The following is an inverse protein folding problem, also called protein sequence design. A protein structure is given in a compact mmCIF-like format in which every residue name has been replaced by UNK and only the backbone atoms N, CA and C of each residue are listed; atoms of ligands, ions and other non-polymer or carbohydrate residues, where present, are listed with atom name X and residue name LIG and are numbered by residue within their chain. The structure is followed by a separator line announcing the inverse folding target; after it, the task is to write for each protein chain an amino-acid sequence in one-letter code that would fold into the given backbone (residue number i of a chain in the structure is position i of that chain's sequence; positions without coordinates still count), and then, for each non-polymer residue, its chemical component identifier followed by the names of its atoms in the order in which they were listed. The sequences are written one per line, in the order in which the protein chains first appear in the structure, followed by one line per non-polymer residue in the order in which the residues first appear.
data_IF_218518203485
#
_entry.id   IF_218518203485
#
_cell.length_a   1.000
_cell.length_b   1.000
_cell.length_c   1.000
_cell.angle_alpha   90.00
_cell.angle_beta   90.00
_cell.angle_gamma   90.00
#
_symmetry.space_group_name_H-M   'P 1'
#
loop_
_entity.id
_entity.type
_entity.pdbx_description
1 polymer ?
#
# COMPACT_ATOMS: atom_id res chain seq x y z
N UNK A 1 -24.37 -54.93 -13.09
CA UNK A 1 -23.94 -54.93 -11.22
C UNK A 1 -22.30 -55.24 -12.05
N UNK A 2 -21.76 -53.90 -11.58
CA UNK A 2 -19.90 -53.70 -12.16
C UNK A 2 -19.54 -54.47 -10.84
N UNK A 3 -18.53 -55.72 -11.49
CA UNK A 3 -17.64 -56.62 -10.72
C UNK A 3 -17.25 -55.91 -9.29
N UNK A 4 -17.00 -56.55 -8.36
CA UNK A 4 -16.30 -55.35 -6.63
C UNK A 4 -15.09 -55.18 -7.12
N UNK A 5 -14.23 -55.98 -8.10
CA UNK A 5 -13.48 -55.73 -8.14
C UNK A 5 -12.42 -54.34 -9.06
N UNK A 6 -13.37 -53.93 -9.86
CA UNK A 6 -13.72 -52.83 -10.70
C UNK A 6 -13.93 -51.49 -10.38
N UNK A 7 -15.06 -51.91 -8.92
CA UNK A 7 -14.91 -50.84 -8.38
C UNK A 7 -13.58 -49.89 -7.30
N UNK A 8 -12.87 -50.90 -7.03
CA UNK A 8 -11.43 -51.33 -6.00
C UNK A 8 -10.69 -50.72 -7.18
N UNK A 9 -10.42 -50.94 -8.40
CA UNK A 9 -9.71 -50.72 -9.38
C UNK A 9 -9.45 -49.09 -9.68
N UNK A 10 -11.12 -48.46 -9.84
CA UNK A 10 -11.40 -46.92 -10.20
C UNK A 10 -11.01 -45.81 -8.60
N UNK A 11 -11.36 -46.72 -7.26
CA UNK A 11 -11.13 -46.16 -6.87
C UNK A 11 -9.72 -45.67 -5.90
N UNK A 12 -8.09 -46.92 -6.25
CA UNK A 12 -7.33 -46.72 -6.17
C UNK A 12 -6.63 -45.69 -7.41
N UNK A 13 -7.13 -45.64 -8.68
CA UNK A 13 -6.94 -44.69 -9.46
C UNK A 13 -7.01 -43.28 -9.33
N UNK A 14 -8.45 -43.16 -8.78
CA UNK A 14 -8.88 -41.58 -8.35
C UNK A 14 -7.57 -41.25 -7.36
N UNK A 15 -7.37 -41.88 -6.12
CA UNK A 15 -6.23 -41.88 -5.24
C UNK A 15 -4.96 -41.16 -5.82
N UNK A 16 -4.45 -42.31 -6.61
CA UNK A 16 -3.41 -41.93 -7.35
C UNK A 16 -3.55 -40.75 -8.05
N UNK A 17 -4.28 -39.99 -8.70
CA UNK A 17 -4.76 -38.94 -9.25
C UNK A 17 -4.49 -38.06 -8.41
N UNK A 18 -5.29 -37.86 -7.14
CA UNK A 18 -5.45 -37.12 -6.28
C UNK A 18 -4.01 -36.89 -5.42
N UNK A 19 -2.92 -37.73 -5.42
CA UNK A 19 -1.94 -37.59 -4.91
C UNK A 19 -0.82 -36.91 -6.19
N UNK A 20 -0.67 -37.52 -7.39
CA UNK A 20 0.08 -36.94 -8.10
C UNK A 20 -0.44 -35.23 -8.96
N UNK A 21 -1.94 -35.00 -8.44
CA UNK A 21 -2.22 -33.59 -8.90
C UNK A 21 -1.69 -33.20 -7.14
N UNK A 22 -2.13 -33.40 -6.02
CA UNK A 22 -1.15 -32.60 -5.04
C UNK A 22 0.06 -32.57 -5.01
N UNK A 23 1.27 -33.57 -5.17
CA UNK A 23 2.33 -33.78 -5.79
C UNK A 23 2.55 -32.68 -7.05
N UNK A 24 1.96 -32.38 -7.65
CA UNK A 24 1.94 -31.41 -8.67
C UNK A 24 1.67 -29.82 -8.39
N UNK A 25 0.78 -29.75 -7.49
CA UNK A 25 0.69 -28.42 -6.81
C UNK A 25 1.87 -28.22 -5.84
N UNK A 26 2.55 -28.87 -5.13
CA UNK A 26 3.67 -28.69 -4.29
C UNK A 26 4.70 -28.74 -4.52
N UNK A 27 5.39 -29.59 -5.95
CA UNK A 27 6.69 -29.80 -6.32
C UNK A 27 6.29 -29.38 -7.77
N UNK A 28 5.48 -28.93 -8.53
CA UNK A 28 5.48 -28.74 -9.93
C UNK A 28 5.89 -27.60 -9.80
N UNK A 29 6.82 -27.13 -11.22
CA UNK A 29 7.53 -25.94 -11.22
C UNK A 29 6.08 -24.99 -11.59
N UNK A 30 6.07 -24.41 -10.02
CA UNK A 30 4.73 -23.90 -10.79
C UNK A 30 5.80 -22.37 -10.88
N UNK A 31 5.47 -21.56 -11.89
CA UNK A 31 6.44 -20.74 -12.59
C UNK A 31 6.68 -19.78 -11.82
N UNK A 32 8.45 -19.57 -11.11
CA UNK A 32 8.26 -18.74 -10.05
C UNK A 32 8.21 -17.76 -11.02
N UNK A 33 7.78 -16.62 -10.22
CA UNK A 33 7.17 -15.37 -10.62
C UNK A 33 8.22 -14.91 -11.37
N UNK A 34 8.60 -14.27 -12.19
CA UNK A 34 9.74 -13.27 -11.93
C UNK A 34 9.87 -12.31 -11.77
N UNK A 35 10.61 -12.12 -10.50
CA UNK A 35 9.99 -11.03 -9.32
C UNK A 35 11.75 -9.79 -10.60
N UNK A 36 10.65 -8.75 -10.79
CA UNK A 36 11.44 -7.73 -11.50
C UNK A 36 12.99 -7.57 -11.05
N UNK A 37 13.60 -6.97 -11.37
CA UNK A 37 15.01 -6.64 -10.57
C UNK A 37 14.95 -5.10 -9.54
N UNK A 38 15.19 -5.17 -8.80
CA UNK A 38 15.17 -3.80 -7.84
C UNK A 38 15.47 -3.01 -8.43
N UNK A 39 15.33 -1.75 -8.35
CA UNK A 39 15.74 -0.09 -9.00
C UNK A 39 17.45 -0.05 -8.36
N UNK A 40 18.28 0.25 -9.18
CA UNK A 40 19.19 0.73 -8.56
C UNK A 40 19.50 2.38 -9.33
N UNK A 41 19.49 3.30 -7.97
CA UNK A 41 19.19 3.36 -6.57
C UNK A 41 17.59 3.01 -6.35
N UNK A 42 17.67 2.17 -5.59
CA UNK A 42 15.98 2.10 -4.81
C UNK A 42 15.45 2.46 -3.83
N UNK A 43 14.58 3.29 -4.28
CA UNK A 43 13.42 4.87 -3.27
C UNK A 43 13.08 3.77 -2.53
N UNK A 44 12.63 2.75 -1.84
CA UNK A 44 12.31 1.99 -0.70
C UNK A 44 13.67 2.47 0.09
N UNK A 45 14.75 1.58 0.06
CA UNK A 45 16.43 1.83 0.71
C UNK A 45 16.19 3.29 1.51
N UNK A 46 16.32 4.14 0.26
CA UNK A 46 16.38 5.74 0.68
C UNK A 46 15.55 6.16 1.55
N UNK A 47 14.10 5.67 1.44
CA UNK A 47 12.85 6.10 2.39
C UNK A 47 13.17 5.21 3.85
N UNK A 48 13.66 4.49 4.10
CA UNK A 48 14.07 3.62 5.00
C UNK A 48 14.94 4.18 6.10
N UNK A 49 16.30 5.16 5.44
CA UNK A 49 17.24 6.01 5.83
C UNK A 49 16.57 7.18 6.38
N UNK A 50 15.46 7.87 5.43
CA UNK A 50 14.71 9.15 5.81
C UNK A 50 14.12 8.75 7.07
N UNK A 51 13.43 7.76 7.44
CA UNK A 51 12.46 6.83 8.46
C UNK A 51 13.82 7.04 10.03
N UNK A 52 14.55 6.32 9.64
CA UNK A 52 15.94 6.33 10.54
C UNK A 52 16.30 7.44 10.68
N UNK A 53 16.74 9.20 10.15
CA UNK A 53 16.89 10.30 10.39
C UNK A 53 16.05 10.56 11.04
N UNK A 54 14.30 10.69 10.84
CA UNK A 54 13.22 10.71 11.30
C UNK A 54 13.14 10.09 12.99
N UNK A 55 13.57 9.11 12.95
CA UNK A 55 13.27 8.94 14.39
C UNK A 55 14.52 8.98 15.64
N UNK A 56 15.45 9.59 14.96
CA UNK A 56 17.15 10.58 15.05
C UNK A 56 16.32 11.22 15.42
N UNK A 57 16.11 12.15 14.90
CA UNK A 57 15.59 13.85 14.87
C UNK A 57 14.59 13.66 16.80
N UNK A 58 13.59 12.71 16.36
CA UNK A 58 12.46 12.88 17.49
C UNK A 58 13.14 11.95 18.91
N UNK A 59 14.06 10.87 18.71
CA UNK A 59 14.44 9.94 20.24
C UNK A 59 14.79 10.91 21.07
N UNK A 60 14.95 12.44 20.83
CA UNK A 60 14.98 13.35 22.51
C UNK A 60 14.02 13.82 23.12
N UNK A 61 12.90 13.36 22.37
CA UNK A 61 11.29 13.37 22.88
C UNK A 61 10.70 11.96 23.52
N UNK A 62 10.25 11.99 24.93
CA UNK A 62 9.76 11.70 25.07
C UNK A 62 8.60 11.16 25.36
N UNK A 63 7.68 12.84 25.14
CA UNK A 63 6.63 12.53 24.89
C UNK A 63 5.50 12.91 23.61
N UNK A 64 5.07 11.52 22.95
CA UNK A 64 4.27 11.36 21.77
C UNK A 64 3.29 12.07 21.75
N UNK A 65 3.05 13.26 21.52
CA UNK A 65 1.81 13.87 21.34
C UNK A 65 1.91 14.05 19.60
N UNK A 66 0.59 14.01 19.38
CA UNK A 66 0.22 13.71 18.23
C UNK A 66 -0.11 15.57 17.75
N UNK A 67 0.03 14.96 16.62
CA UNK A 67 0.03 16.20 15.81
C UNK A 67 -0.93 17.14 15.74
N UNK A 68 -2.27 16.63 16.03
CA UNK A 68 -3.24 17.58 15.43
C UNK A 68 -4.08 17.96 16.97
N UNK A 69 -2.91 17.79 18.33
CA UNK A 69 -3.05 18.65 19.17
C UNK A 69 -2.40 19.75 19.54
N UNK A 70 -1.21 19.71 18.89
CA UNK A 70 -0.16 20.59 18.71
C UNK A 70 -0.78 21.93 18.24
N UNK A 71 -0.30 23.04 18.58
CA UNK A 71 -0.70 24.84 18.33
C UNK A 71 0.78 25.00 17.31
N UNK A 72 0.28 26.37 16.38
CA UNK A 72 1.14 26.51 15.31
C UNK A 72 2.67 26.63 15.57
N UNK A 73 3.18 27.19 16.86
CA UNK A 73 4.77 27.33 17.27
C UNK A 73 4.83 25.87 17.60
N UNK A 74 4.15 25.04 18.11
CA UNK A 74 4.60 23.51 18.33
C UNK A 74 4.98 22.94 17.52
N UNK A 75 4.22 22.86 16.03
CA UNK A 75 4.15 22.10 14.99
C UNK A 75 5.27 22.74 14.19
N UNK A 76 5.65 24.39 14.44
CA UNK A 76 6.85 24.76 13.45
C UNK A 76 8.05 24.24 14.24
N UNK A 77 8.07 24.12 15.71
CA UNK A 77 9.02 23.31 16.18
C UNK A 77 9.81 21.46 15.64
N UNK A 78 8.49 21.03 15.73
CA UNK A 78 7.95 19.83 15.44
C UNK A 78 8.70 19.48 13.92
N UNK A 79 8.05 20.80 13.03
CA UNK A 79 8.47 19.94 11.71
C UNK A 79 9.70 20.49 10.93
N UNK A 80 10.29 21.64 12.03
CA UNK A 80 11.92 22.05 11.90
C UNK A 80 12.89 21.10 12.84
N UNK A 81 12.52 20.04 13.23
CA UNK A 81 13.03 19.40 14.06
C UNK A 81 13.26 17.97 12.89
N UNK A 82 12.14 17.88 12.06
CA UNK A 82 12.32 16.88 11.36
C UNK A 82 12.31 17.69 10.01
N UNK A 83 12.47 18.56 9.76
CA UNK A 83 13.15 19.37 8.13
C UNK A 83 13.89 18.14 7.19
N UNK A 84 14.94 17.54 8.33
CA UNK A 84 16.01 16.89 7.52
C UNK A 84 15.64 15.77 6.92
N UNK A 85 14.91 15.06 7.71
CA UNK A 85 14.00 13.49 7.39
C UNK A 85 13.04 14.10 6.17
N UNK A 86 11.98 15.03 6.29
CA UNK A 86 11.12 15.11 5.49
C UNK A 86 12.12 15.66 4.11
N UNK A 87 12.63 16.43 3.87
CA UNK A 87 13.53 16.39 2.65
C UNK A 87 14.24 14.84 2.10
N UNK A 88 15.05 14.44 2.98
CA UNK A 88 15.37 12.88 2.62
C UNK A 88 14.13 12.00 1.67
N UNK A 89 12.86 12.07 2.47
CA UNK A 89 12.17 11.61 1.99
C UNK A 89 11.78 11.62 0.83
N UNK A 90 11.67 13.11 0.38
CA UNK A 90 10.45 13.34 -0.72
C UNK A 90 11.77 13.14 -2.05
N UNK A 91 13.29 13.58 -1.51
CA UNK A 91 13.84 12.91 -2.91
C UNK A 91 14.12 11.64 -2.73
N UNK A 92 14.09 10.96 -2.13
CA UNK A 92 13.37 9.15 -1.99
C UNK A 92 12.61 8.87 -3.05
N UNK A 93 11.36 9.94 -2.93
CA UNK A 93 10.18 9.48 -3.60
C UNK A 93 10.12 9.57 -5.00
N UNK A 94 11.08 10.27 -5.97
CA UNK A 94 11.53 10.63 -6.92
C UNK A 94 12.19 9.53 -7.67
N UNK A 95 12.50 8.67 -6.51
CA UNK A 95 13.49 7.40 -7.25
C UNK A 95 12.46 6.03 -7.40
N UNK A 96 12.61 4.82 -8.30
CA UNK A 96 11.35 4.14 -8.46
C UNK A 96 11.61 3.27 -6.75
N UNK A 97 11.17 2.59 -6.68
CA UNK A 97 10.86 2.28 -5.54
C UNK A 97 10.40 0.85 -5.43
N UNK A 98 10.79 -0.33 -4.94
CA UNK A 98 10.38 -1.44 -4.67
C UNK A 98 10.61 -2.11 -3.30
N UNK A 99 9.96 -2.65 -2.78
CA UNK A 99 10.12 -3.55 -1.27
C UNK A 99 11.28 -4.65 -1.80
N UNK A 100 12.24 -4.43 -1.19
CA UNK A 100 13.15 -6.04 -1.26
C UNK A 100 12.41 -7.03 -1.08
N UNK A 101 12.72 -8.20 -1.76
CA UNK A 101 12.20 -9.52 -1.21
C UNK A 101 12.85 -10.20 -0.15
N UNK A 102 12.49 -10.99 0.41
CA UNK A 102 12.48 -11.40 1.94
C UNK A 102 13.88 -12.32 2.17
N UNK A 103 15.14 -12.04 2.88
CA UNK A 103 15.92 -12.77 2.72
C UNK A 103 15.25 -13.87 3.88
N UNK A 104 15.65 -15.03 3.37
CA UNK A 104 15.36 -16.44 3.86
C UNK A 104 15.48 -16.56 4.84
N UNK A 105 14.84 -17.21 5.85
CA UNK A 105 15.41 -17.56 6.93
C UNK A 105 15.67 -18.87 7.40
N UNK A 106 17.31 -18.44 7.70
CA UNK A 106 18.36 -19.79 8.10
C UNK A 106 17.62 -20.73 8.95
N UNK A 107 17.29 -21.98 8.32
CA UNK A 107 16.49 -22.65 9.40
C UNK A 107 15.46 -22.39 10.87
N UNK A 108 14.61 -22.88 10.64
CA UNK A 108 13.96 -22.98 12.72
C UNK A 108 14.43 -23.48 13.75
N UNK A 109 15.23 -22.27 14.89
CA UNK A 109 15.75 -23.58 15.75
C UNK A 109 15.41 -24.89 15.73
N UNK A 110 15.88 -25.94 15.93
CA UNK A 110 15.40 -27.38 15.74
C UNK A 110 14.58 -27.38 17.64
N UNK A 111 14.41 -26.32 18.23
CA UNK A 111 13.77 -26.10 19.21
C UNK A 111 12.13 -25.57 18.93
N UNK A 112 11.75 -25.52 17.56
CA UNK A 112 10.34 -24.78 16.92
C UNK A 112 9.24 -26.25 17.00
N UNK A 113 9.89 -27.40 17.05
CA UNK A 113 8.92 -28.55 17.08
C UNK A 113 7.67 -28.45 18.05
N UNK A 114 8.21 -27.80 19.35
CA UNK A 114 8.01 -27.68 20.62
C UNK A 114 6.56 -26.70 21.29
N UNK A 115 6.59 -26.01 20.56
CA UNK A 115 5.27 -25.33 20.55
C UNK A 115 4.29 -25.07 19.50
N UNK A 116 3.16 -25.30 19.91
CA UNK A 116 1.85 -25.35 19.58
C UNK A 116 1.76 -24.35 18.60
N UNK A 117 1.02 -24.47 17.07
CA UNK A 117 1.53 -23.98 15.61
C UNK A 117 1.31 -22.69 15.53
N UNK A 118 0.52 -21.88 16.64
CA UNK A 118 0.42 -20.06 16.85
C UNK A 118 1.71 -19.76 17.59
N UNK A 119 2.25 -20.48 18.03
CA UNK A 119 3.83 -19.46 18.60
C UNK A 119 5.13 -19.51 17.55
N UNK A 120 5.04 -20.13 16.69
CA UNK A 120 5.63 -20.29 15.48
C UNK A 120 5.01 -19.17 14.59
N UNK A 121 3.51 -18.94 14.35
CA UNK A 121 2.82 -18.07 13.49
C UNK A 121 3.14 -16.81 13.75
N UNK A 122 3.19 -16.67 15.61
CA UNK A 122 3.24 -15.87 16.12
C UNK A 122 5.11 -15.00 15.84
N UNK A 123 5.92 -16.09 16.48
CA UNK A 123 7.14 -15.68 16.16
C UNK A 123 7.65 -15.23 14.44
N UNK A 124 6.90 -15.66 13.72
CA UNK A 124 6.71 -15.12 12.19
C UNK A 124 6.52 -14.14 11.74
N UNK A 125 5.02 -14.03 12.87
CA UNK A 125 4.41 -12.52 12.88
C UNK A 125 5.42 -11.44 13.44
N UNK A 126 6.01 -11.89 14.18
CA UNK A 126 6.82 -10.92 14.81
C UNK A 126 7.95 -10.06 14.08
N UNK A 127 9.01 -11.51 13.35
CA UNK A 127 9.62 -11.31 12.84
C UNK A 127 9.48 -10.63 11.32
N UNK A 128 8.76 -10.55 10.97
CA UNK A 128 7.92 -9.70 9.81
C UNK A 128 7.19 -8.39 10.17
N UNK A 129 6.87 -8.42 11.38
CA UNK A 129 6.72 -6.95 11.65
C UNK A 129 7.89 -6.18 13.06
N UNK A 130 9.12 -6.98 12.99
CA UNK A 130 10.24 -6.33 13.09
C UNK A 130 10.94 -5.52 12.19
N UNK A 131 10.29 -5.96 10.93
CA UNK A 131 10.40 -4.91 10.07
C UNK A 131 10.13 -3.65 9.98
N UNK A 132 11.34 -2.75 10.84
CA UNK A 132 11.11 -1.28 10.99
C UNK A 132 10.53 -0.45 9.91
N UNK A 133 10.53 -0.87 8.36
CA UNK A 133 9.84 -0.06 7.87
C UNK A 133 8.17 0.20 8.13
N UNK A 134 7.34 -0.99 8.61
CA UNK A 134 6.11 -1.10 8.59
C UNK A 134 5.98 0.61 9.37
N UNK A 135 6.09 0.58 10.65
CA UNK A 135 6.16 1.60 11.30
C UNK A 135 6.57 2.91 11.26
N UNK A 136 8.13 2.88 10.54
CA UNK A 136 8.54 3.89 9.89
C UNK A 136 7.75 4.83 8.94
N UNK A 137 7.19 3.82 7.85
CA UNK A 137 6.39 4.92 7.26
C UNK A 137 5.03 5.44 7.63
N UNK A 138 4.79 5.26 8.32
CA UNK A 138 3.04 5.92 9.17
C UNK A 138 3.99 6.71 9.63
N UNK A 139 5.00 6.66 10.79
CA UNK A 139 5.89 8.07 11.43
C UNK A 139 6.12 8.77 10.53
N UNK A 140 6.44 8.56 9.26
CA UNK A 140 6.95 9.65 8.08
C UNK A 140 5.62 9.82 7.57
N UNK A 141 4.75 9.38 7.29
CA UNK A 141 3.49 10.01 6.66
C UNK A 141 2.69 10.63 7.77
N UNK A 142 3.25 10.77 8.77
CA UNK A 142 2.73 11.51 10.19
C UNK A 142 3.23 12.85 10.17
N UNK A 143 4.30 12.63 9.85
CA UNK A 143 5.42 13.94 9.63
C UNK A 143 4.97 14.73 8.55
N UNK A 144 4.93 14.22 7.13
CA UNK A 144 4.04 14.90 6.48
C UNK A 144 2.56 15.15 6.61
N UNK A 145 2.11 14.92 7.30
CA UNK A 145 0.58 15.33 7.68
C UNK A 145 1.00 15.95 8.83
N UNK A 146 1.56 16.83 9.88
CA UNK A 146 2.20 17.70 10.56
C UNK A 146 2.92 19.16 9.78
N UNK A 147 3.72 18.59 9.06
CA UNK A 147 4.49 19.92 8.31
C UNK A 147 2.93 20.22 7.14
N UNK A 148 2.14 19.64 6.20
CA UNK A 148 1.12 19.97 5.73
C UNK A 148 -0.07 20.83 6.77
N UNK A 149 -0.14 20.34 8.07
CA UNK A 149 -0.87 21.04 9.16
C UNK A 149 -0.71 22.70 9.27
N UNK A 150 1.04 22.31 9.76
CA UNK A 150 1.25 23.60 9.53
C UNK A 150 1.32 25.05 8.60
N UNK A 151 1.52 24.17 7.92
CA UNK A 151 0.97 25.19 6.43
C UNK A 151 -0.05 25.79 6.47
N UNK A 152 -1.07 24.78 6.54
CA UNK A 152 -2.85 25.39 6.44
C UNK A 152 -2.28 25.93 7.67
N UNK A 153 -2.28 26.11 8.81
CA UNK A 153 -2.58 27.08 10.01
C UNK A 153 -1.88 28.17 9.43
N UNK A 154 -0.87 28.30 8.45
CA UNK A 154 0.14 29.81 8.14
C UNK A 154 -0.90 30.16 6.70
N UNK A 155 -1.75 29.27 5.88
CA UNK A 155 -2.49 30.04 4.88
C UNK A 155 -1.40 29.96 3.66
N UNK A 156 -0.48 29.00 4.03
CA UNK A 156 0.16 28.51 2.58
C UNK A 156 -0.45 26.95 1.93
N UNK A 157 -1.37 26.86 1.28
CA UNK A 157 -2.39 26.25 1.24
C UNK A 157 -1.81 25.33 -0.10
N UNK A 158 -0.92 26.06 -1.16
CA UNK A 158 -0.17 25.07 -1.81
C UNK A 158 0.61 24.16 -1.29
N UNK A 159 1.77 24.52 -0.41
CA UNK A 159 2.27 23.73 0.54
C UNK A 159 2.01 22.66 1.00
N UNK A 160 0.84 23.03 1.84
CA UNK A 160 0.07 21.99 2.54
C UNK A 160 -0.18 20.78 1.58
N UNK A 161 -0.89 21.00 0.64
CA UNK A 161 -1.37 20.05 -0.52
C UNK A 161 -0.47 19.19 -0.81
N UNK A 162 0.79 19.71 -1.14
CA UNK A 162 2.53 19.62 -1.62
C UNK A 162 2.72 18.32 -0.51
N UNK A 163 2.50 18.40 0.86
CA UNK A 163 2.84 17.74 1.91
C UNK A 163 2.25 16.55 2.10
N UNK A 164 0.89 16.61 1.82
CA UNK A 164 -0.34 15.51 1.66
C UNK A 164 0.14 15.06 0.43
N UNK A 165 0.21 15.37 -0.36
CA UNK A 165 0.61 14.62 -1.91
C UNK A 165 1.60 13.62 -1.50
N UNK A 166 2.86 14.01 -0.83
CA UNK A 166 4.23 13.27 -0.21
C UNK A 166 3.74 11.79 0.48
N UNK A 167 2.54 12.07 1.52
CA UNK A 167 2.42 11.17 2.50
C UNK A 167 1.35 10.34 1.21
N UNK A 168 0.65 10.81 0.42
CA UNK A 168 0.39 10.01 -0.85
C UNK A 168 0.92 8.77 -1.25
N UNK A 169 2.21 9.86 -1.83
CA UNK A 169 2.91 8.91 -2.77
C UNK A 169 4.35 8.26 -1.83
N UNK A 170 4.10 8.29 -0.62
CA UNK A 170 4.92 7.52 0.01
C UNK A 170 4.14 6.01 0.35
N UNK A 171 2.73 5.92 0.34
CA UNK A 171 2.08 4.93 0.54
C UNK A 171 2.33 4.20 -1.04
N UNK A 172 2.30 4.55 -2.13
CA UNK A 172 2.50 4.15 -3.07
C UNK A 172 3.85 3.35 -3.49
N UNK A 173 4.96 4.31 -3.12
CA UNK A 173 6.35 3.86 -3.35
C UNK A 173 6.62 2.61 -2.25
N UNK A 174 5.95 2.89 -0.80
CA UNK A 174 6.28 2.01 -0.15
C UNK A 174 5.60 0.34 -0.22
N UNK A 175 4.85 0.46 -0.71
CA UNK A 175 3.88 -0.69 -1.32
C UNK A 175 4.44 -1.56 -2.29
N UNK A 176 4.87 -1.31 -3.04
CA UNK A 176 5.24 -1.17 -4.70
C UNK A 176 6.57 -2.63 -4.69
N UNK A 177 5.64 -3.64 -5.12
CA UNK A 177 6.24 -5.04 -5.40
C UNK A 177 6.60 -5.96 -3.98
N UNK A 178 5.86 -5.83 -2.75
CA UNK A 178 5.38 -5.92 -1.62
C UNK A 178 4.52 -6.62 -1.25
N UNK A 179 4.27 -7.55 0.19
CA UNK A 179 3.24 -8.37 -0.10
C UNK A 179 1.96 -7.32 0.50
N UNK A 180 0.92 -8.29 0.70
CA UNK A 180 -0.57 -7.95 1.50
C UNK A 180 -0.20 -6.88 2.36
N UNK A 181 0.68 -7.29 3.99
CA UNK A 181 1.09 -5.82 4.53
C UNK A 181 1.57 -5.00 4.49
N UNK A 182 2.44 -5.16 3.52
CA UNK A 182 3.38 -3.50 2.90
C UNK A 182 2.05 -2.68 1.97
N UNK A 183 1.04 -3.14 1.31
CA UNK A 183 -0.02 -2.79 0.69
C UNK A 183 -0.67 -1.93 1.71
N UNK A 184 -1.10 -3.05 2.99
CA UNK A 184 -2.09 -2.33 4.24
C UNK A 184 -1.11 -1.12 4.57
N UNK A 185 0.12 -0.56 4.62
CA UNK A 185 0.96 0.33 5.35
C UNK A 185 0.54 1.31 4.02
N UNK A 186 0.58 0.85 3.10
CA UNK A 186 0.60 2.05 2.15
C UNK A 186 -0.72 2.91 1.77
N UNK A 187 -1.78 1.66 1.87
CA UNK A 187 -3.40 2.38 2.19
C UNK A 187 -3.10 3.37 3.46
N UNK A 188 -2.50 2.93 4.32
CA UNK A 188 -3.08 3.88 5.53
C UNK A 188 -2.02 5.01 5.35
N UNK A 189 -1.22 4.94 4.47
CA UNK A 189 -0.26 6.55 4.77
C UNK A 189 -1.01 7.38 3.50
N UNK A 190 -1.52 6.35 2.41
CA UNK A 190 -2.57 7.33 1.50
C UNK A 190 -3.75 7.71 2.14
N UNK A 191 -4.47 6.94 2.70
CA UNK A 191 -5.40 7.78 3.54
C UNK A 191 -5.78 8.17 4.17
N UNK A 192 -4.40 9.10 4.81
CA UNK A 192 -3.98 10.17 5.98
C UNK A 192 -3.69 11.82 5.22
N UNK A 193 -2.63 11.04 3.96
CA UNK A 193 -2.75 12.13 3.09
C UNK A 193 -4.22 12.62 2.07
N UNK A 194 -4.85 11.91 1.66
CA UNK A 194 -6.21 12.04 1.29
C UNK A 194 -7.39 12.56 1.99
N UNK A 195 -7.31 12.24 3.37
CA UNK A 195 -8.76 12.77 4.07
C UNK A 195 -8.27 14.37 4.52
N UNK A 196 -6.81 14.92 4.44
CA UNK A 196 -6.12 16.42 4.60
C UNK A 196 -6.68 16.65 3.19
N UNK A 197 -6.14 16.26 2.01
CA UNK A 197 -6.34 17.22 0.75
C UNK A 197 -7.49 17.28 0.70
N UNK A 198 -8.46 16.45 0.86
CA UNK A 198 -9.94 16.86 0.40
C UNK A 198 -10.48 17.86 1.08
N UNK A 199 -10.34 17.91 2.39
CA UNK A 199 -10.48 19.14 2.54
C UNK A 199 -9.93 20.45 2.70
N UNK A 200 -8.76 20.75 1.71
CA UNK A 200 -8.23 21.56 1.44
C UNK A 200 -8.36 22.17 0.32
N UNK A 201 -9.43 20.78 -0.94
CA UNK A 201 -9.65 21.24 -2.08
C UNK A 201 -10.41 22.36 -2.19
N UNK A 202 -11.26 23.13 -1.68
CA UNK A 202 -11.74 24.15 -1.69
C UNK A 202 -10.85 25.98 -1.70
N UNK A 203 -9.86 25.47 -0.92
CA UNK A 203 -9.15 26.65 -1.02
C UNK A 203 -7.42 26.36 -2.24
N UNK A 204 -7.30 25.63 -3.28
CA UNK A 204 -6.68 25.66 -3.93
C UNK A 204 -7.04 26.45 -5.34
N UNK A 205 -6.20 26.65 -5.77
CA UNK A 205 -6.79 27.43 -7.25
C UNK A 205 -6.21 26.43 -8.23
N UNK A 206 -6.96 26.71 -9.24
CA UNK A 206 -6.98 26.18 -10.78
C UNK A 206 -5.57 25.11 -11.35
N UNK A 207 -4.47 26.18 -11.20
CA UNK A 207 -3.04 25.79 -11.19
C UNK A 207 -2.59 24.38 -10.22
N UNK A 208 -2.76 24.91 -9.28
CA UNK A 208 -2.59 23.68 -7.78
C UNK A 208 -3.26 22.46 -8.35
N UNK A 209 -4.56 22.59 -8.33
CA UNK A 209 -5.58 21.56 -9.14
C UNK A 209 -4.59 20.50 -10.10
N UNK A 210 -4.58 21.41 -11.05
CA UNK A 210 -3.77 20.67 -12.30
C UNK A 210 -2.55 20.21 -11.92
N UNK A 211 -1.63 20.38 -11.63
CA UNK A 211 -0.32 19.77 -10.50
C UNK A 211 -0.71 18.42 -9.91
N UNK A 212 -1.81 18.47 -8.79
CA UNK A 212 -2.07 17.43 -8.19
C UNK A 212 -3.06 16.53 -8.81
N UNK A 213 -3.50 16.71 -9.70
CA UNK A 213 -4.42 15.56 -10.73
C UNK A 213 -3.05 15.05 -11.70
N UNK A 214 -2.50 15.79 -12.33
CA UNK A 214 -0.97 15.06 -12.89
C UNK A 214 0.11 14.07 -12.28
N UNK A 215 0.04 14.34 -10.86
CA UNK A 215 0.47 14.06 -10.35
C UNK A 215 -0.06 12.60 -9.73
N UNK A 216 -0.90 12.74 -9.38
CA UNK A 216 -1.79 11.52 -8.73
C UNK A 216 -2.55 10.45 -9.45
N UNK A 217 -2.67 10.86 -11.16
CA UNK A 217 -2.56 10.07 -12.08
C UNK A 217 -1.35 9.27 -12.28
N UNK A 218 -0.73 10.17 -12.36
CA UNK A 218 0.71 9.23 -12.54
C UNK A 218 0.91 7.92 -11.91
N UNK A 219 0.64 8.24 -10.41
CA UNK A 219 0.85 7.20 -9.47
C UNK A 219 0.02 6.20 -9.57
N UNK A 220 -1.59 6.65 -9.98
CA UNK A 220 -2.34 5.60 -9.72
C UNK A 220 -2.35 4.38 -11.09
N UNK A 221 -1.91 5.21 -12.09
CA UNK A 221 -1.21 4.13 -13.49
C UNK A 221 -0.67 3.63 -13.33
N UNK A 222 0.79 3.23 -11.89
CA UNK A 222 1.73 2.19 -11.15
C UNK A 222 0.58 1.65 -10.14
N UNK A 223 -0.36 1.76 -10.20
CA UNK A 223 -1.11 0.63 -8.80
C UNK A 223 -1.11 -0.69 -9.25
N UNK A 224 -0.15 -2.19 -8.44
CA UNK A 224 -0.64 -2.75 -8.41
C UNK A 224 -1.87 -3.47 -7.66
N UNK A 225 -2.78 -4.50 -9.06
CA UNK A 225 -3.99 -4.82 -8.55
C UNK A 225 -3.65 -5.76 -7.52
N UNK A 226 -5.07 -5.84 -7.12
CA UNK A 226 -5.04 -6.60 -5.91
C UNK A 226 -4.81 -8.22 -5.78
N UNK A 227 -4.73 -8.59 -7.62
CA UNK A 227 -4.14 -9.89 -7.56
C UNK A 227 -2.78 -10.35 -7.64
N UNK A 228 -1.72 -9.64 -8.42
CA UNK A 228 -0.63 -8.83 -7.97
C UNK A 228 -0.07 -9.33 -6.75
N UNK A 229 -1.33 -8.18 -5.56
CA UNK A 229 -0.35 -8.23 -3.84
C UNK A 229 -0.80 -9.60 -3.64
N UNK A 230 -1.15 -10.32 -3.97
CA UNK A 230 -1.48 -11.84 -3.54
C UNK A 230 -0.43 -12.70 -4.02
N UNK A 231 -0.30 -12.26 -5.15
CA UNK A 231 0.74 -13.04 -5.73
C UNK A 231 2.20 -12.59 -5.31
N UNK A 232 2.50 -11.31 -4.95
CA UNK A 232 3.56 -11.49 -4.05
C UNK A 232 3.75 -11.84 -2.89
N UNK A 233 2.72 -11.78 -2.10
CA UNK A 233 2.40 -12.54 -0.95
C UNK A 233 2.71 -13.64 -0.87
N UNK A 234 2.59 -14.93 -1.54
CA UNK A 234 2.27 -16.02 -2.17
C UNK A 234 4.25 -16.41 -2.34
N UNK A 235 4.92 -15.76 -3.20
CA UNK A 235 6.10 -15.17 -3.15
C UNK A 235 6.98 -15.29 -2.04
N UNK A 236 6.72 -14.21 -1.24
CA UNK A 236 7.11 -13.85 0.02
C UNK A 236 7.57 -14.93 0.93
N UNK A 237 5.80 -15.41 1.28
CA UNK A 237 5.66 -16.83 1.52
C UNK A 237 6.82 -18.15 1.90
N UNK A 238 6.66 -18.31 0.33
CA UNK A 238 7.27 -19.72 -0.01
C UNK A 238 8.90 -19.32 -0.10
N UNK A 239 9.52 -18.05 -0.02
CA UNK A 239 10.83 -17.92 -0.55
C UNK A 239 11.29 -18.03 1.69
N UNK A 240 10.57 -17.32 2.26
CA UNK A 240 10.81 -16.87 3.89
C UNK A 240 10.82 -18.24 4.49
N UNK A 241 9.62 -19.30 4.40
CA UNK A 241 9.03 -20.29 5.33
C UNK A 241 9.17 -21.56 4.12
N UNK A 242 9.44 -21.51 2.91
CA UNK A 242 9.38 -22.59 2.32
C UNK A 242 7.90 -23.66 2.05
N UNK A 243 8.14 -25.18 2.04
CA UNK A 243 6.84 -25.73 1.41
C UNK A 243 5.63 -25.85 2.69
N UNK A 244 6.08 -25.53 3.91
CA UNK A 244 5.64 -25.83 5.16
C UNK A 244 4.27 -25.08 5.12
N UNK A 245 4.62 -23.51 5.00
CA UNK A 245 3.57 -23.00 4.88
C UNK A 245 2.01 -22.77 3.75
N UNK A 246 2.83 -23.52 3.01
CA UNK A 246 1.49 -24.07 1.19
C UNK A 246 0.58 -24.73 2.52
N UNK A 247 0.66 -25.85 3.28
CA UNK A 247 0.24 -26.95 3.78
C UNK A 247 -0.80 -26.43 4.59
N UNK A 248 -0.17 -25.73 5.49
CA UNK A 248 -0.80 -24.90 6.72
C UNK A 248 -1.88 -24.07 5.81
N UNK A 249 -1.88 -23.59 4.76
CA UNK A 249 -2.72 -22.77 3.98
C UNK A 249 -4.18 -23.56 3.65
N UNK A 250 -3.50 -24.58 3.08
CA UNK A 250 -4.57 -25.56 3.11
C UNK A 250 -5.51 -25.64 4.22
N UNK A 251 -5.22 -25.74 5.16
CA UNK A 251 -6.41 -26.18 6.73
C UNK A 251 -7.25 -24.97 7.02
N UNK A 252 -6.27 -23.77 6.94
CA UNK A 252 -6.88 -22.65 7.21
C UNK A 252 -7.50 -21.84 5.54
N UNK A 253 -7.44 -22.63 4.35
CA UNK A 253 -8.35 -22.14 3.53
C UNK A 253 -9.05 -20.84 3.62
N UNK A 254 -10.08 -21.68 4.01
CA UNK A 254 -11.51 -20.80 4.08
C UNK A 254 -11.38 -19.29 4.92
N UNK A 255 -10.77 -19.60 6.08
CA UNK A 255 -10.93 -18.26 7.13
C UNK A 255 -9.34 -17.19 6.19
N UNK A 256 -8.78 -17.74 5.35
CA UNK A 256 -7.47 -16.58 4.43
C UNK A 256 -8.64 -16.09 3.59
N UNK A 257 -9.34 -16.85 2.49
CA UNK A 257 -10.44 -16.66 1.56
C UNK A 257 -11.18 -15.36 2.08
N UNK A 258 -12.31 -15.54 3.64
CA UNK A 258 -12.76 -14.18 4.24
C UNK A 258 -12.10 -13.41 4.53
N UNK A 259 -10.72 -13.33 4.82
CA UNK A 259 -9.63 -12.40 5.08
C UNK A 259 -9.40 -11.70 3.86
N UNK A 260 -9.02 -12.38 2.92
CA UNK A 260 -8.47 -11.94 1.72
C UNK A 260 -10.08 -10.72 0.71
N UNK A 261 -10.80 -11.43 1.45
CA UNK A 261 -12.06 -10.65 0.35
C UNK A 261 -12.40 -9.34 1.33
N UNK A 262 -12.16 -9.44 2.26
CA UNK A 262 -12.50 -7.83 3.54
C UNK A 262 -11.57 -6.98 3.24
N UNK A 263 -10.35 -7.83 2.93
CA UNK A 263 -9.02 -6.54 2.48
C UNK A 263 -9.05 -5.56 1.06
N UNK A 264 -9.65 -6.92 0.29
CA UNK A 264 -9.75 -6.74 -1.27
C UNK A 264 -11.11 -5.70 -1.27
N UNK A 265 -11.71 -5.92 -0.49
CA UNK A 265 -13.20 -4.68 -0.31
C UNK A 265 -12.33 -3.34 0.26
N UNK A 266 -11.78 -3.26 1.54
CA UNK A 266 -11.31 -2.42 2.25
C UNK A 266 -10.45 -1.29 1.30
N UNK A 267 -9.47 -2.16 0.45
CA UNK A 267 -8.30 -1.66 -0.37
C UNK A 267 -9.40 -0.73 -1.81
N UNK A 268 -10.05 -1.51 -2.27
CA UNK A 268 -11.21 -1.19 -3.18
C UNK A 268 -11.84 0.26 -2.92
N UNK A 269 -11.67 0.29 -1.38
CA UNK A 269 -13.13 1.94 -0.72
C UNK A 269 -11.81 2.65 -0.76
N UNK A 270 -10.44 2.30 -0.44
CA UNK A 270 -9.49 3.58 -0.40
C UNK A 270 -8.73 3.81 -1.95
N UNK A 271 -8.95 3.11 -2.70
CA UNK A 271 -8.50 3.38 -4.27
C UNK A 271 -9.57 4.15 -4.80
N UNK A 272 -11.14 3.98 -4.19
CA UNK A 272 -12.04 4.88 -5.00
C UNK A 272 -12.21 6.09 -4.31
N UNK A 273 -11.87 6.10 -3.16
CA UNK A 273 -11.76 7.82 -2.09
C UNK A 273 -10.57 8.10 -3.08
N UNK A 274 -9.55 7.61 -3.61
CA UNK A 274 -8.42 8.15 -4.29
C UNK A 274 -8.94 9.08 -5.79
N UNK A 275 -9.77 7.94 -6.20
CA UNK A 275 -10.42 8.63 -7.54
C UNK A 275 -11.12 9.67 -7.39
N UNK A 276 -12.09 9.23 -6.83
CA UNK A 276 -12.79 10.38 -6.45
C UNK A 276 -12.28 11.71 -6.37
N UNK A 277 -11.18 11.51 -4.90
CA UNK A 277 -10.05 13.10 -4.78
C UNK A 277 -10.35 13.99 -6.20
N UNK A 278 -9.48 12.78 -7.00
CA UNK A 278 -9.09 12.94 -8.23
C UNK A 278 -10.02 13.98 -9.28
N UNK A 279 -10.99 13.47 -9.17
CA UNK A 279 -12.29 14.32 -9.63
C UNK A 279 -12.74 15.28 -9.04
N UNK A 280 -12.85 15.85 -7.87
CA UNK A 280 -12.77 16.74 -7.06
C UNK A 280 -12.21 17.60 -7.56
N UNK A 281 -10.31 17.45 -7.39
CA UNK A 281 -9.41 18.60 -8.13
C UNK A 281 -9.71 18.85 -9.45
N UNK A 282 -10.30 18.34 -10.35
CA UNK A 282 -10.83 18.44 -12.00
C UNK A 282 -11.65 19.09 -11.76
N UNK A 283 -13.00 19.15 -10.94
CA UNK A 283 -14.24 20.11 -11.06
C UNK A 283 -13.45 21.47 -10.09
N UNK A 284 -13.07 21.29 -8.79
CA UNK A 284 -12.20 22.36 -8.81
C UNK A 284 -11.76 23.54 -9.75
N UNK A 285 -10.80 22.59 -10.26
CA UNK A 285 -10.21 23.04 -11.75
C UNK A 285 -11.15 24.02 -12.53
N UNK A 286 -11.63 23.20 -13.48
CA UNK A 286 -12.81 23.45 -14.21
C UNK A 286 -13.75 24.73 -13.67
N UNK A 287 -14.30 25.02 -12.20
CA UNK A 287 -14.65 25.58 -11.48
C UNK A 287 -14.08 26.90 -11.80
N UNK A 288 -12.77 26.53 -11.04
CA UNK A 288 -11.98 28.40 -11.28
C UNK A 288 -11.65 29.10 -12.54
N UNK A 289 -11.49 28.07 -13.66
CA UNK A 289 -11.04 28.32 -14.99
C UNK A 289 -12.01 28.81 -15.79
N UNK A 290 -13.24 28.13 -15.12
CA UNK A 290 -14.79 28.68 -16.20
C UNK A 290 -15.45 29.15 -15.66
N UNK A 291 -15.55 29.80 -14.51
CA UNK A 291 -16.67 30.28 -13.82
C UNK A 291 -17.86 29.38 -13.46
N UNK A 292 -18.11 28.27 -13.98
CA UNK A 292 -18.95 27.29 -13.69
C UNK A 292 -18.77 26.08 -13.52
N UNK A 293 -19.52 25.03 -12.59
CA UNK A 293 -19.49 23.91 -12.52
C UNK A 293 -19.47 22.67 -14.02
N UNK A 294 -18.51 22.17 -14.06
CA UNK A 294 -18.87 21.25 -14.63
C UNK A 294 -20.14 20.05 -14.98
N UNK A 295 -21.03 19.77 -16.06
CA UNK A 295 -22.26 19.29 -16.70
C UNK A 295 -22.02 18.05 -16.37
N UNK A 296 -20.87 17.47 -16.54
CA UNK A 296 -20.37 15.74 -17.21
C UNK A 296 -18.92 15.51 -17.40
N UNK A 297 -19.07 14.35 -17.95
CA UNK A 297 -17.54 14.01 -18.00
C UNK A 297 -17.07 14.60 -19.22
N UNK A 298 -17.91 15.15 -19.88
CA UNK A 298 -17.33 15.85 -21.33
C UNK A 298 -16.90 16.58 -21.01
N UNK A 299 -16.74 17.57 -19.90
CA UNK A 299 -15.77 19.10 -19.39
C UNK A 299 -15.04 19.05 -19.11
N UNK A 300 -14.13 17.46 -18.31
CA UNK A 300 -13.89 16.92 -17.68
C UNK A 300 -12.64 16.65 -18.63
N UNK A 301 -12.61 15.47 -19.41
CA UNK A 301 -12.14 14.63 -20.35
C UNK A 301 -11.94 15.01 -21.55
N UNK A 302 -10.85 15.40 -22.10
CA UNK A 302 -9.85 15.14 -22.00
C UNK A 302 -8.93 16.27 -21.36
N UNK A 303 -9.24 17.60 -21.04
CA UNK A 303 -8.91 18.58 -20.82
C UNK A 303 -8.24 18.51 -19.22
N UNK A 304 -8.78 17.94 -18.44
CA UNK A 304 -8.39 18.17 -16.76
C UNK A 304 -7.70 16.84 -16.64
N UNK A 305 -8.73 15.45 -17.13
CA UNK A 305 -8.34 14.46 -16.78
C UNK A 305 -8.26 13.72 -17.78
N UNK A 306 -7.20 12.50 -17.77
CA UNK A 306 -6.82 12.01 -19.32
C UNK A 306 -8.06 10.99 -19.44
N UNK A 307 -8.81 10.43 -18.89
CA UNK A 307 -9.74 9.45 -18.71
C UNK A 307 -10.73 9.50 -17.75
N UNK A 308 -11.95 8.75 -17.80
CA UNK A 308 -12.82 8.86 -16.97
C UNK A 308 -12.19 7.86 -15.66
N UNK A 309 -12.11 8.10 -14.57
CA UNK A 309 -11.68 6.93 -13.70
C UNK A 309 -12.80 6.24 -13.72
N UNK A 310 -12.01 4.80 -13.66
CA UNK A 310 -12.87 3.19 -13.08
C UNK A 310 -13.05 3.21 -11.69
N UNK A 311 -13.94 2.83 -11.36
CA UNK A 311 -14.75 2.50 -9.65
C UNK A 311 -13.62 0.73 -9.68
N UNK A 312 -13.04 0.92 -8.90
CA UNK A 312 -11.89 0.12 -8.50
C UNK A 312 -12.56 -1.69 -8.02
N UNK A 313 -14.09 -1.38 -7.53
CA UNK A 313 -15.15 -2.96 -7.27
C UNK A 313 -15.76 -3.25 -8.40
N UNK A 314 -15.96 -2.75 -9.38
CA UNK A 314 -16.84 -2.97 -10.53
C UNK A 314 -16.45 -2.78 -12.00
N UNK A 315 -15.10 -2.13 -12.20
CA UNK A 315 -14.33 -2.00 -13.17
C UNK A 315 -15.11 -0.94 -14.60
N UNK A 316 -16.76 -0.80 -13.81
CA UNK A 316 -17.32 0.49 -14.72
C UNK A 316 -16.43 1.85 -14.21
N UNK A 317 -16.89 2.93 -15.67
CA UNK A 317 -16.48 4.23 -15.08
C UNK A 317 -17.49 4.73 -13.79
N UNK A 318 -16.55 5.62 -12.92
CA UNK A 318 -16.93 6.11 -12.13
C UNK A 318 -18.26 6.67 -11.67
N UNK A 319 -19.00 6.27 -10.98
CA UNK A 319 -20.46 6.96 -10.63
C UNK A 319 -20.45 8.42 -9.64
N UNK A 320 -20.12 9.38 -10.30
CA UNK A 320 -19.83 10.46 -9.86
C UNK A 320 -20.98 11.62 -10.00
N UNK A 321 -21.38 12.44 -9.26
CA UNK A 321 -22.29 13.22 -9.20
C UNK A 321 -21.68 14.78 -9.10
N UNK A 322 -21.78 15.15 -10.41
CA UNK A 322 -21.50 16.96 -10.67
C UNK A 322 -22.39 18.06 -10.09
#
# INVERSE_FOLDING_TARGET
MLPKSFIGLIAAGLVVLAVLGFAYVLLGPGSRPTVPPLPSPNGYDELLKAVEKLREAQSRDRKRTHYRDLNAAELRQLVERNAGALASARAALILESRVPPPVPVRRPSPNAGRTDDVGAMMEVARAALEEKAFTGFKELALAFAAEGRLAELEGRHADAARSYLAAIQLGHAGSRGGGMLHKLVGAACEALGLDHLRVLIPQLNAQQCRELITSMEAREAQRESFKQVLRNEKAYLRRRFGLGVQLAGIVHFRATQQSHAKTKKKLAERELQARTTLVDLAVRAHEQEKSERPKGWTDLVPTYLKAIPLDPSTGKNLDYRF
#
